data_IF_976674069428
#
_entry.id   IF_976674069428
#
_cell.length_a   1.000
_cell.length_b   1.000
_cell.length_c   1.000
_cell.angle_alpha   90.00
_cell.angle_beta   90.00
_cell.angle_gamma   90.00
#
_symmetry.space_group_name_H-M   'P 1'
#
loop_
_entity.id
_entity.type
_entity.pdbx_description
1 polymer ?
#
# COMPACT_ATOMS: atom_id res chain seq x y z
N UNK A 1 -7.81 10.72 -5.28
CA UNK A 1 -6.80 11.15 -4.44
C UNK A 1 -6.85 12.68 -3.98
N UNK A 2 -6.95 13.16 -2.33
CA UNK A 2 -7.06 14.60 -2.57
C UNK A 2 -5.98 15.06 -1.57
N UNK A 3 -5.96 16.18 -1.18
CA UNK A 3 -4.26 16.93 -1.16
C UNK A 3 -3.81 16.41 0.51
N UNK A 4 -4.65 15.44 1.36
CA UNK A 4 -4.16 15.56 2.30
C UNK A 4 -3.84 13.81 2.69
N UNK A 5 -4.16 13.29 1.59
CA UNK A 5 -3.91 11.88 1.63
C UNK A 5 -2.36 12.09 0.62
N UNK A 6 -1.86 13.12 -0.10
CA UNK A 6 -0.68 13.47 -0.37
C UNK A 6 -0.04 14.00 0.13
N UNK A 7 -0.27 14.60 1.16
CA UNK A 7 0.61 15.19 2.22
C UNK A 7 0.87 14.29 3.52
N UNK A 8 0.11 13.27 3.44
CA UNK A 8 0.36 12.12 4.45
C UNK A 8 1.65 11.33 3.77
N UNK A 9 1.14 11.33 2.50
CA UNK A 9 2.31 9.76 1.72
C UNK A 9 3.60 10.57 1.38
N UNK A 10 3.70 12.17 1.29
CA UNK A 10 4.83 13.06 1.41
C UNK A 10 5.59 12.84 3.00
N UNK A 11 5.08 12.52 4.07
CA UNK A 11 5.74 12.69 5.71
C UNK A 11 5.74 11.09 5.91
N UNK A 12 5.28 10.28 5.14
CA UNK A 12 5.34 8.86 5.41
C UNK A 12 7.29 8.44 5.19
N UNK A 13 7.48 7.44 6.12
CA UNK A 13 8.83 6.71 6.21
C UNK A 13 9.65 6.81 4.67
N UNK A 14 8.91 6.01 3.86
CA UNK A 14 9.39 5.60 2.37
C UNK A 14 9.22 6.76 1.40
N UNK A 15 8.88 7.96 1.62
CA UNK A 15 9.23 8.62 0.76
C UNK A 15 9.72 10.62 1.30
N UNK A 16 9.64 10.58 2.51
CA UNK A 16 9.99 11.64 3.41
C UNK A 16 11.76 12.21 3.02
N UNK A 17 12.65 11.60 2.56
CA UNK A 17 13.94 11.49 2.14
C UNK A 17 14.12 11.86 0.66
N UNK A 18 12.87 11.69 0.19
CA UNK A 18 13.03 12.22 -1.64
C UNK A 18 13.55 13.81 -1.41
N UNK A 19 13.72 14.34 -2.19
CA UNK A 19 13.69 15.46 -2.42
C UNK A 19 12.23 16.32 -3.21
N UNK A 20 11.76 17.59 -3.14
CA UNK A 20 10.33 17.67 -3.71
C UNK A 20 10.26 17.31 -5.11
N UNK A 21 11.39 17.66 -5.90
CA UNK A 21 11.38 17.71 -7.11
C UNK A 21 11.16 15.69 -7.87
N UNK A 22 11.65 15.25 -7.01
CA UNK A 22 11.52 13.50 -6.90
C UNK A 22 10.01 13.01 -6.83
N UNK A 23 9.30 13.75 -5.46
CA UNK A 23 8.41 12.95 -5.21
C UNK A 23 7.18 13.81 -6.17
N UNK A 24 7.65 14.93 -6.56
CA UNK A 24 6.45 15.51 -7.68
C UNK A 24 6.92 14.82 -8.97
N UNK A 25 7.76 14.17 -9.15
CA UNK A 25 7.82 13.31 -10.59
C UNK A 25 6.81 11.46 -10.21
N UNK A 26 6.66 11.16 -8.68
CA UNK A 26 6.44 10.31 -8.21
C UNK A 26 4.46 10.45 -8.20
N UNK A 27 4.21 11.96 -7.90
CA UNK A 27 2.73 12.26 -7.41
C UNK A 27 1.77 11.99 -8.48
N UNK A 28 1.85 11.86 -9.72
CA UNK A 28 1.56 11.64 -10.48
C UNK A 28 0.84 10.68 -10.85
N UNK A 29 1.86 9.00 -10.24
CA UNK A 29 2.20 8.15 -10.67
C UNK A 29 1.28 7.53 -9.55
N UNK A 30 0.56 7.42 -8.62
CA UNK A 30 -0.32 7.38 -7.31
C UNK A 30 -1.63 6.90 -7.77
N UNK A 31 -2.17 6.38 -8.03
CA UNK A 31 -3.44 5.85 -8.13
C UNK A 31 -4.16 5.55 -6.62
N UNK A 32 -5.70 5.98 -6.20
CA UNK A 32 -6.48 6.13 -5.63
C UNK A 32 -7.02 4.60 -5.47
N UNK A 33 -7.45 3.00 -5.22
CA UNK A 33 -7.68 2.82 -4.73
C UNK A 33 -8.65 1.91 -3.47
N UNK A 34 -9.91 1.66 -3.46
CA UNK A 34 -10.43 1.25 -2.67
C UNK A 34 -10.74 -0.18 -2.49
N UNK A 35 -11.00 -1.19 -1.35
CA UNK A 35 -11.04 -2.28 -1.53
C UNK A 35 -12.17 -2.42 -0.25
N UNK A 36 -13.33 -3.20 -0.65
CA UNK A 36 -14.13 -3.71 0.16
C UNK A 36 -13.66 -4.62 1.67
N UNK A 37 -14.48 -4.68 2.41
CA UNK A 37 -14.36 -5.86 3.61
C UNK A 37 -14.22 -7.72 3.12
N UNK A 38 -12.97 -8.08 2.89
CA UNK A 38 -12.97 -9.64 2.48
C UNK A 38 -12.40 -9.78 1.08
N UNK A 39 -12.19 -8.39 0.48
CA UNK A 39 -11.47 -8.45 -1.11
C UNK A 39 -9.74 -8.54 -0.93
N UNK A 40 -9.92 -9.28 -2.23
CA UNK A 40 -8.45 -9.55 -1.86
C UNK A 40 -7.93 -8.55 -2.86
N UNK A 41 -6.80 -8.09 -1.86
CA UNK A 41 -5.84 -6.33 -2.96
C UNK A 41 -4.47 -7.38 -3.30
N UNK A 42 -4.16 -8.36 -2.75
CA UNK A 42 -2.92 -9.19 -3.44
C UNK A 42 -2.87 -10.24 -3.21
N UNK A 43 -2.39 -11.26 -4.01
CA UNK A 43 -2.15 -13.08 -4.34
C UNK A 43 -0.79 -13.38 -3.74
N UNK A 44 -0.38 -14.22 -2.98
CA UNK A 44 0.67 -14.86 -2.49
C UNK A 44 1.12 -15.92 -4.11
N UNK A 45 1.95 -15.84 -4.66
CA UNK A 45 2.58 -16.40 -6.20
C UNK A 45 2.28 -15.69 -6.81
N UNK A 46 1.11 -14.35 -7.19
CA UNK A 46 1.11 -13.98 -8.54
C UNK A 46 2.39 -12.81 -8.60
N UNK A 47 2.55 -12.54 -9.82
CA UNK A 47 3.83 -11.42 -10.61
C UNK A 47 3.09 -10.48 -9.16
N UNK A 48 4.27 -9.54 -8.82
CA UNK A 48 4.01 -8.26 -8.11
C UNK A 48 3.89 -6.96 -9.45
N UNK A 49 3.11 -6.67 -9.75
CA UNK A 49 2.93 -5.29 -10.66
C UNK A 49 2.65 -4.01 -9.64
N UNK A 50 2.44 -3.77 -8.99
CA UNK A 50 2.02 -2.69 -7.98
C UNK A 50 2.73 -2.81 -5.98
N UNK A 51 2.80 -1.48 -5.67
CA UNK A 51 3.05 -1.48 -4.61
C UNK A 51 2.46 -0.45 -3.64
N UNK A 52 1.54 -0.85 -2.40
CA UNK A 52 0.31 0.03 -2.35
C UNK A 52 0.31 0.53 -0.56
N UNK A 53 -0.17 1.41 -0.71
CA UNK A 53 0.44 2.32 0.91
C UNK A 53 -1.17 2.30 1.50
N UNK A 54 -1.71 1.92 2.36
CA UNK A 54 -2.59 1.84 3.09
C UNK A 54 -3.06 3.27 3.56
N UNK A 55 -3.68 4.18 2.77
CA UNK A 55 -4.34 5.40 3.76
C UNK A 55 -5.39 5.10 4.78
N UNK A 56 -5.79 4.64 4.74
CA UNK A 56 -7.17 4.35 5.94
C UNK A 56 -7.30 3.18 5.83
N UNK A 57 -7.81 2.39 7.04
CA UNK A 57 -8.68 1.44 7.45
C UNK A 57 -7.87 0.24 7.84
N UNK A 58 -8.00 -1.37 7.47
CA UNK A 58 -7.00 -2.24 8.10
C UNK A 58 -6.48 -3.01 6.73
N UNK A 59 -5.97 -3.53 6.79
CA UNK A 59 -5.66 -4.94 5.78
C UNK A 59 -4.50 -5.94 6.59
N UNK A 60 -5.24 -7.73 6.21
CA UNK A 60 -4.81 -8.75 6.87
C UNK A 60 -4.18 -9.03 6.11
N UNK A 61 -2.54 -9.59 5.99
CA UNK A 61 -1.65 -10.53 5.40
C UNK A 61 -1.85 -11.89 6.04
N UNK A 62 -2.27 -12.87 5.36
CA UNK A 62 -2.14 -14.95 5.27
C UNK A 62 -1.29 -15.05 4.35
N UNK A 63 -0.70 -15.92 5.24
CA UNK A 63 0.18 -16.79 4.50
C UNK A 63 -0.43 -18.61 4.11
N UNK A 64 -0.43 -18.82 2.92
CA UNK A 64 -0.49 -20.01 2.35
C UNK A 64 0.90 -20.87 2.60
N UNK A 65 0.39 -21.32 3.60
CA UNK A 65 1.64 -22.74 3.70
C UNK A 65 2.07 -23.77 4.85
N UNK A 66 1.72 -23.07 6.07
CA UNK A 66 1.30 -23.77 7.48
C UNK A 66 0.15 -24.08 7.73
N UNK A 67 -0.24 -25.06 8.23
CA UNK A 67 -1.38 -26.25 8.01
C UNK A 67 -2.33 -25.99 8.95
N UNK A 68 -2.68 -24.59 9.32
CA UNK A 68 -3.85 -23.60 9.52
C UNK A 68 -3.73 -21.98 9.30
N UNK A 69 -2.87 -21.69 8.14
CA UNK A 69 -3.59 -20.26 7.47
C UNK A 69 -2.57 -19.15 8.97
N UNK A 70 -1.63 -19.29 9.11
CA UNK A 70 -1.17 -18.40 10.05
C UNK A 70 -0.87 -16.93 9.48
N UNK A 71 -1.94 -15.59 10.16
CA UNK A 71 -1.86 -14.72 10.12
C UNK A 71 -0.25 -14.24 10.25
N UNK A 72 0.19 -13.19 9.46
CA UNK A 72 1.34 -12.32 9.52
C UNK A 72 0.70 -11.03 10.76
N UNK A 73 1.15 -10.87 11.50
CA UNK A 73 0.88 -9.14 12.12
C UNK A 73 2.44 -8.73 11.63
N UNK A 74 1.52 -7.54 10.96
CA UNK A 74 2.47 -6.34 10.61
C UNK A 74 2.41 -5.05 11.72
#
# INVERSE_FOLDING_TARGET
MNTKDVDLLRRSDLFRFLPDEHFEKIRPLLQEERHDFGELIVKQGDPASAFYILISGRARVVKSGSSKGEEIVL
#
